data_IF_287929308785
#
_entry.id   IF_287929308785
#
_cell.length_a   1.000
_cell.length_b   1.000
_cell.length_c   1.000
_cell.angle_alpha   90.00
_cell.angle_beta   90.00
_cell.angle_gamma   90.00
#
_symmetry.space_group_name_H-M   'P 1'
#
loop_
_entity.id
_entity.type
_entity.pdbx_description
1 polymer ?
#
# COMPACT_ATOMS: atom_id res chain seq x y z
N UNK A 1 -4.70 -50.23 9.12
CA UNK A 1 -4.40 -48.92 9.62
C UNK A 1 -3.53 -48.32 8.37
N UNK A 2 -4.46 -47.70 7.80
CA UNK A 2 -3.83 -46.63 6.76
C UNK A 2 -3.58 -45.26 6.84
N UNK A 3 -2.10 -44.76 7.00
CA UNK A 3 -2.02 -43.25 7.42
C UNK A 3 -2.54 -42.62 6.07
N UNK A 4 -3.61 -41.12 6.39
CA UNK A 4 -3.89 -40.21 6.01
C UNK A 4 -2.93 -39.21 5.81
N UNK A 5 -2.80 -39.36 4.44
CA UNK A 5 -1.14 -38.19 4.61
C UNK A 5 -1.99 -36.94 4.29
N UNK A 6 -2.05 -35.40 5.04
CA UNK A 6 -2.52 -34.37 5.09
C UNK A 6 -1.98 -33.74 4.33
N UNK A 7 -1.85 -33.61 2.60
CA UNK A 7 -1.23 -32.69 2.18
C UNK A 7 -1.72 -31.57 2.15
N UNK A 8 -1.18 -30.14 3.25
CA UNK A 8 -0.52 -29.49 3.22
C UNK A 8 -0.78 -28.56 2.28
N UNK A 9 -1.43 -27.97 1.29
CA UNK A 9 -1.57 -27.30 0.11
C UNK A 9 -0.90 -25.78 0.98
N UNK A 10 0.03 -25.39 1.09
CA UNK A 10 0.64 -24.01 1.24
C UNK A 10 -0.14 -23.10 0.18
N UNK A 11 -1.43 -22.48 0.49
CA UNK A 11 -1.24 -20.83 -0.59
C UNK A 11 -0.98 -20.71 -0.70
N UNK A 12 0.79 -20.45 -1.23
CA UNK A 12 1.34 -18.66 -1.35
C UNK A 12 0.21 -17.83 -1.93
N UNK A 13 0.12 -16.98 -0.93
CA UNK A 13 -0.58 -15.59 -1.54
C UNK A 13 0.23 -15.37 -2.29
N UNK A 14 0.01 -14.91 -3.98
CA UNK A 14 0.63 -14.51 -5.16
C UNK A 14 -0.13 -13.00 -4.78
N UNK A 15 0.51 -12.40 -4.10
CA UNK A 15 0.07 -10.96 -3.96
C UNK A 15 0.16 -10.21 -5.17
N UNK A 16 -0.70 -9.98 -6.67
CA UNK A 16 -0.68 -9.42 -7.31
C UNK A 16 0.14 -7.92 -7.19
N UNK A 17 1.30 -7.91 -7.90
CA UNK A 17 1.81 -6.20 -7.49
C UNK A 17 3.43 -6.73 -6.76
N UNK A 18 3.30 -7.75 -5.79
CA UNK A 18 5.13 -7.58 -4.56
C UNK A 18 5.20 -9.04 -5.18
N UNK A 19 5.57 -9.33 -6.38
CA UNK A 19 6.89 -9.83 -7.38
C UNK A 19 7.83 -9.82 -7.14
N UNK A 20 9.31 -10.48 -7.45
CA UNK A 20 10.42 -10.46 -7.61
C UNK A 20 10.87 -9.54 -8.84
N UNK A 21 9.85 -9.67 -9.19
CA UNK A 21 10.06 -8.36 -10.80
C UNK A 21 9.68 -6.73 -9.98
N UNK A 22 8.66 -6.64 -9.60
CA UNK A 22 7.92 -5.51 -8.86
C UNK A 22 8.45 -5.10 -8.04
N UNK A 23 9.33 -5.93 -7.22
CA UNK A 23 10.58 -5.33 -6.18
C UNK A 23 11.47 -4.48 -6.53
N UNK A 24 12.31 -5.66 -7.44
CA UNK A 24 13.43 -5.11 -8.22
C UNK A 24 12.96 -3.48 -8.83
N UNK A 25 11.99 -3.07 -8.85
CA UNK A 25 11.48 -1.56 -9.51
C UNK A 25 12.26 -0.75 -8.20
N UNK A 26 12.16 -0.85 -7.13
CA UNK A 26 12.67 -0.01 -5.51
C UNK A 26 13.86 0.13 -5.97
N UNK A 27 14.56 -1.01 -6.04
CA UNK A 27 16.05 -0.61 -6.07
C UNK A 27 17.15 0.47 -6.54
N UNK A 28 17.50 1.02 -5.37
CA UNK A 28 18.42 2.09 -5.51
C UNK A 28 16.98 3.67 -5.24
N UNK A 29 15.92 3.56 -5.03
CA UNK A 29 15.22 4.67 -4.85
C UNK A 29 15.99 5.16 -2.94
N UNK A 30 16.57 6.13 -3.21
CA UNK A 30 16.92 7.18 -2.22
C UNK A 30 15.63 7.75 -1.22
N UNK A 31 14.65 8.70 -2.06
CA UNK A 31 13.91 9.28 -1.36
C UNK A 31 12.55 8.98 -1.98
N UNK A 32 11.30 9.61 -1.34
CA UNK A 32 9.80 9.04 -1.71
C UNK A 32 8.98 10.33 -1.36
N UNK A 33 7.62 10.68 -2.00
CA UNK A 33 7.14 11.27 -1.14
C UNK A 33 6.00 10.73 -0.72
N UNK A 34 4.95 11.12 -0.01
CA UNK A 34 3.81 10.47 -0.15
C UNK A 34 2.19 11.01 -0.05
N UNK A 35 1.46 10.66 -0.66
CA UNK A 35 0.32 11.27 -1.61
C UNK A 35 -1.00 10.21 -1.09
N UNK A 36 -1.85 10.72 -0.35
CA UNK A 36 -3.28 10.40 -0.04
C UNK A 36 -4.10 10.49 -1.24
N UNK A 37 -4.83 9.26 -1.72
CA UNK A 37 -6.02 9.98 -2.95
C UNK A 37 -6.93 10.75 -2.03
N UNK A 38 -7.95 11.15 -2.42
CA UNK A 38 -9.16 11.89 -2.23
C UNK A 38 -10.12 10.40 -1.37
N UNK A 39 -10.23 10.78 -0.18
CA UNK A 39 -11.60 10.32 0.56
C UNK A 39 -13.11 10.57 0.18
N UNK A 40 -13.52 9.61 0.52
CA UNK A 40 -14.67 9.89 0.63
C UNK A 40 -15.44 10.26 1.66
N UNK A 41 -16.45 11.47 1.48
CA UNK A 41 -16.29 12.30 2.74
C UNK A 41 -17.13 11.99 4.22
N UNK A 42 -17.41 10.54 4.23
CA UNK A 42 -18.54 9.87 4.91
C UNK A 42 -16.84 9.56 6.42
N UNK A 43 -15.90 8.79 4.93
CA UNK A 43 -14.64 8.59 5.89
C UNK A 43 -13.85 9.85 7.15
N UNK A 44 -14.49 11.10 5.90
CA UNK A 44 -13.33 11.87 6.65
C UNK A 44 -14.30 12.31 7.92
N UNK A 45 -15.76 12.80 7.86
CA UNK A 45 -16.43 12.78 8.83
C UNK A 45 -16.84 11.33 10.12
N UNK A 46 -16.10 10.56 9.63
CA UNK A 46 -15.54 9.13 10.43
C UNK A 46 -14.60 9.92 11.31
N UNK A 47 -13.48 10.47 11.09
CA UNK A 47 -12.19 11.20 11.50
C UNK A 47 -11.17 10.61 10.83
N UNK A 48 -11.30 10.04 9.77
CA UNK A 48 -10.36 9.11 8.62
C UNK A 48 -10.11 10.40 7.65
N UNK A 49 -9.13 11.25 7.90
CA UNK A 49 -8.49 12.28 7.51
C UNK A 49 -7.05 11.92 6.18
N UNK A 50 -7.20 12.83 5.39
CA UNK A 50 -5.64 12.64 4.51
C UNK A 50 -4.33 12.69 5.15
N UNK A 51 -4.36 13.66 5.91
CA UNK A 51 -3.03 14.15 6.89
C UNK A 51 -2.73 13.50 7.91
N UNK A 52 -4.10 12.74 8.25
CA UNK A 52 -3.74 11.09 9.30
C UNK A 52 -3.45 9.88 8.73
N UNK A 53 -3.58 10.15 7.27
CA UNK A 53 -3.04 8.54 7.02
C UNK A 53 -1.86 8.82 6.31
N UNK A 54 -1.62 10.31 6.20
CA UNK A 54 -0.10 10.80 5.44
C UNK A 54 0.79 10.51 6.33
N UNK A 55 0.62 11.23 7.90
CA UNK A 55 1.13 10.96 8.86
C UNK A 55 2.24 9.54 9.17
N UNK A 56 0.43 8.80 9.59
CA UNK A 56 1.34 7.18 9.71
C UNK A 56 2.12 6.94 8.44
N UNK A 57 1.66 6.86 7.42
CA UNK A 57 2.71 6.12 6.01
C UNK A 57 3.66 6.62 6.05
N UNK A 58 3.77 7.70 6.26
CA UNK A 58 5.24 8.88 6.30
C UNK A 58 6.12 8.30 7.83
N UNK A 59 5.54 8.12 8.77
CA UNK A 59 6.14 8.04 10.17
C UNK A 59 6.75 6.25 9.69
N UNK A 60 6.09 5.33 9.40
CA UNK A 60 6.28 4.13 8.90
C UNK A 60 7.69 3.73 8.36
N UNK A 61 7.76 4.91 6.72
CA UNK A 61 8.96 4.97 6.29
C UNK A 61 10.19 5.24 7.16
N UNK A 62 9.73 6.41 7.60
CA UNK A 62 11.02 7.33 8.06
C UNK A 62 11.30 6.24 9.38
N UNK A 63 10.91 5.80 10.02
CA UNK A 63 11.35 4.63 11.05
C UNK A 63 12.03 3.20 10.32
N UNK A 64 11.48 3.15 9.36
CA UNK A 64 12.63 2.26 8.66
C UNK A 64 13.99 2.42 8.08
N UNK A 65 13.88 4.44 7.98
CA UNK A 65 15.43 4.76 7.57
C UNK A 65 15.22 5.11 5.93
N UNK A 66 13.32 5.21 5.82
CA UNK A 66 13.29 5.39 4.08
C UNK A 66 12.84 7.03 4.42
N UNK A 67 13.89 7.81 3.48
CA UNK A 67 13.88 9.56 2.97
C UNK A 67 12.44 9.87 2.76
N UNK A 68 11.82 10.62 3.48
CA UNK A 68 10.48 11.16 3.14
C UNK A 68 10.14 12.46 2.87
N UNK A 69 10.32 13.13 1.06
CA UNK A 69 10.82 14.36 0.66
C UNK A 69 8.96 14.79 -0.35
N UNK A 70 9.11 15.59 0.38
CA UNK A 70 7.39 16.06 -0.22
C UNK A 70 7.68 16.59 -1.97
N UNK A 71 9.16 16.78 -2.39
CA UNK A 71 9.59 17.29 -3.40
C UNK A 71 10.04 16.22 -4.34
N UNK A 72 10.11 15.20 -3.85
CA UNK A 72 10.56 13.99 -4.56
C UNK A 72 9.49 13.43 -6.04
N UNK A 73 9.94 13.29 -6.87
CA UNK A 73 8.91 12.50 -8.24
C UNK A 73 8.45 11.25 -7.79
N UNK A 74 9.20 10.51 -7.09
CA UNK A 74 8.53 9.01 -6.91
C UNK A 74 7.94 9.43 -5.50
N UNK A 75 6.99 8.58 -5.67
CA UNK A 75 5.79 8.38 -4.07
C UNK A 75 5.56 7.15 -4.21
N UNK A 76 4.94 7.07 -2.89
CA UNK A 76 3.91 6.10 -2.07
C UNK A 76 2.47 6.73 -2.23
N UNK A 77 1.66 5.73 -3.17
CA UNK A 77 0.20 6.63 -3.00
C UNK A 77 -0.94 5.69 -2.38
N UNK A 78 -1.25 6.18 -1.26
CA UNK A 78 -2.50 5.45 -0.48
C UNK A 78 -3.68 6.10 -1.16
N UNK A 79 -4.45 5.11 -1.69
CA UNK A 79 -6.11 4.85 -2.17
C UNK A 79 -6.91 3.72 -0.91
N UNK A 80 -7.90 5.05 -0.85
CA UNK A 80 -9.15 4.22 0.05
C UNK A 80 -10.23 4.27 -0.68
N UNK A 81 -10.61 3.16 -1.69
CA UNK A 81 -12.23 3.36 -1.98
C UNK A 81 -13.15 2.39 -0.58
N UNK A 82 -14.13 3.14 -0.60
CA UNK A 82 -15.19 2.78 0.39
C UNK A 82 -16.47 2.74 -0.21
N UNK A 83 -17.26 1.06 0.75
CA UNK A 83 -19.14 1.52 0.82
C UNK A 83 -19.43 1.27 2.14
N UNK A 84 -20.08 2.44 2.46
CA UNK A 84 -20.42 2.70 3.89
C UNK A 84 -22.13 2.02 3.49
N UNK A 85 -22.53 1.25 4.13
CA UNK A 85 -23.92 1.44 4.77
C UNK A 85 -24.62 1.90 5.49
N UNK A 86 -26.06 2.35 5.42
CA UNK A 86 -26.72 3.11 6.00
C UNK A 86 -26.65 2.20 7.71
N UNK A 87 -26.95 1.06 7.60
CA UNK A 87 -26.87 -0.05 8.66
C UNK A 87 -26.09 -0.95 8.56
N UNK A 88 -24.98 -1.42 9.19
CA UNK A 88 -24.24 -2.34 8.69
C UNK A 88 -22.64 -1.93 8.79
N UNK A 89 -21.73 -3.27 8.90
CA UNK A 89 -20.45 -3.07 8.14
C UNK A 89 -19.96 -2.39 6.95
N UNK A 90 -18.98 -1.36 7.13
CA UNK A 90 -18.32 -0.57 5.92
C UNK A 90 -17.83 -2.09 5.40
N UNK A 91 -17.52 -1.73 3.80
CA UNK A 91 -16.45 -2.66 3.15
C UNK A 91 -15.72 -1.32 2.41
N UNK A 92 -14.05 -1.86 2.90
CA UNK A 92 -13.37 -0.97 2.45
C UNK A 92 -12.34 -1.69 1.38
N UNK A 93 -11.65 -0.87 0.79
CA UNK A 93 -10.59 -1.60 -0.35
C UNK A 93 -9.08 -0.57 0.04
N UNK A 94 -8.54 -1.24 0.39
CA UNK A 94 -7.09 -0.29 0.80
C UNK A 94 -6.23 -0.66 -0.59
N UNK A 95 -5.35 0.22 -1.37
CA UNK A 95 -4.62 0.05 -2.13
C UNK A 95 -3.16 1.02 -1.66
N UNK A 96 -1.84 0.43 -1.61
CA UNK A 96 -0.85 0.83 -1.32
C UNK A 96 0.30 0.87 -2.63
N UNK A 97 0.58 1.81 -3.40
CA UNK A 97 1.17 1.39 -4.91
C UNK A 97 2.74 2.81 -4.86
N UNK A 98 3.77 2.30 -5.37
CA UNK A 98 4.88 3.00 -5.86
C UNK A 98 4.98 3.42 -6.72
N UNK A 99 4.83 4.65 -7.33
CA UNK A 99 4.66 5.37 -8.76
C UNK A 99 6.10 6.02 -8.63
N UNK A 100 6.42 5.92 -9.88
CA UNK A 100 7.66 6.55 -10.12
C UNK A 100 7.96 6.91 -12.18
N UNK A 101 8.57 7.77 -12.44
CA UNK A 101 8.78 8.11 -14.22
C UNK A 101 9.53 6.82 -14.88
N UNK A 102 8.40 6.51 -15.16
CA UNK A 102 8.60 5.05 -16.83
C UNK A 102 8.94 5.98 -18.07
N UNK A 103 9.39 5.36 -18.78
CA UNK A 103 9.44 5.64 -20.45
C UNK A 103 8.81 4.25 -21.15
N UNK A 104 8.05 4.55 -21.96
CA UNK A 104 7.29 3.63 -23.20
C UNK A 104 8.59 2.70 -23.89
N UNK A 105 8.77 1.69 -23.32
CA UNK A 105 9.30 0.85 -24.19
C UNK A 105 8.99 1.11 -25.79
N UNK A 106 8.73 1.41 -26.31
CA UNK A 106 7.73 1.75 -28.03
C UNK A 106 8.23 2.81 -28.10
N UNK A 107 8.35 4.05 -27.55
CA UNK A 107 8.73 5.09 -27.47
C UNK A 107 9.44 5.73 -26.67
N UNK A 108 10.38 5.78 -26.49
CA UNK A 108 11.52 6.18 -24.87
C UNK A 108 11.26 7.95 -24.61
N UNK A 109 10.69 8.59 -25.86
CA UNK A 109 10.89 10.26 -25.47
C UNK A 109 9.10 10.30 -24.91
N UNK A 110 8.37 9.49 -25.06
CA UNK A 110 7.36 9.57 -23.77
C UNK A 110 7.04 9.21 -22.58
N UNK A 111 7.36 10.24 -21.64
CA UNK A 111 7.35 9.80 -20.36
C UNK A 111 6.23 9.95 -19.27
N UNK A 112 5.86 8.47 -18.29
CA UNK A 112 4.74 8.86 -17.88
C UNK A 112 5.00 8.67 -16.12
N UNK A 113 4.33 8.66 -15.34
CA UNK A 113 4.24 7.87 -14.33
C UNK A 113 3.68 6.37 -13.98
N UNK A 114 3.84 5.53 -13.60
CA UNK A 114 3.30 4.31 -13.31
C UNK A 114 3.05 4.00 -12.28
N UNK A 115 2.68 2.89 -11.20
CA UNK A 115 2.42 2.34 -10.47
C UNK A 115 3.60 0.92 -10.67
N UNK A 116 4.94 0.87 -10.27
CA UNK A 116 5.56 -0.43 -10.42
C UNK A 116 5.93 -1.40 -9.17
N UNK A 117 5.23 -0.67 -8.05
CA UNK A 117 4.77 -1.76 -6.92
C UNK A 117 3.66 -1.67 -6.33
N UNK A 118 2.99 -2.41 -5.82
CA UNK A 118 1.71 -2.58 -5.42
C UNK A 118 1.03 -3.25 -4.58
N UNK A 119 0.87 -3.11 -3.38
CA UNK A 119 -0.10 -4.21 -2.42
C UNK A 119 -1.81 -3.76 -1.91
N UNK A 120 -2.54 -4.53 -1.80
CA UNK A 120 -4.15 -4.08 -1.14
C UNK A 120 -4.42 -5.05 -0.38
N UNK A 121 -5.69 -5.00 -0.20
CA UNK A 121 -6.48 -5.63 1.21
C UNK A 121 -7.76 -5.55 1.42
N UNK A 122 -8.28 -5.88 1.39
CA UNK A 122 -9.95 -5.71 1.46
C UNK A 122 -10.39 -6.02 2.90
N UNK A 123 -11.36 -4.69 3.78
CA UNK A 123 -11.95 -5.15 5.05
C UNK A 123 -13.55 -4.78 4.84
N UNK A 124 -13.83 -6.17 5.54
CA UNK A 124 -15.40 -6.03 6.07
C UNK A 124 -15.13 -5.14 7.79
N UNK A 125 -15.92 -4.15 7.83
CA UNK A 125 -15.02 -3.59 9.44
C UNK A 125 -16.58 -2.82 10.10
N UNK A 126 -17.02 -3.32 11.26
CA UNK A 126 -18.16 -2.96 11.75
C UNK A 126 -17.68 -0.90 12.31
N UNK A 127 -19.35 -0.64 12.38
CA UNK A 127 -19.46 0.94 12.68
C UNK A 127 -17.76 1.52 13.92
N UNK A 128 -18.11 0.76 14.65
CA UNK A 128 -17.33 1.32 15.77
C UNK A 128 -15.81 1.44 15.93
N UNK A 129 -15.40 -0.33 15.03
CA UNK A 129 -13.46 -0.19 15.02
C UNK A 129 -13.25 0.59 13.85
N UNK A 130 -13.90 1.28 13.30
CA UNK A 130 -13.79 1.93 11.49
C UNK A 130 -12.35 2.12 11.26
N UNK A 131 -12.60 3.58 12.32
CA UNK A 131 -11.17 4.20 11.98
C UNK A 131 -9.92 3.55 12.78
N UNK A 132 -10.12 2.72 13.35
CA UNK A 132 -9.13 1.98 14.11
C UNK A 132 -8.54 0.77 13.14
N UNK A 133 -9.62 -0.11 12.78
CA UNK A 133 -9.36 -1.22 11.78
C UNK A 133 -8.58 -0.35 10.13
N UNK A 134 -9.12 0.89 9.81
CA UNK A 134 -8.52 1.64 8.67
C UNK A 134 -7.00 1.67 8.99
N UNK A 135 -6.44 2.53 9.93
CA UNK A 135 -5.27 2.98 10.78
C UNK A 135 -4.08 1.65 10.59
N UNK A 136 -4.81 0.27 11.03
CA UNK A 136 -3.86 -0.69 11.47
C UNK A 136 -3.91 -1.53 10.17
N UNK A 137 -5.02 -1.60 8.63
CA UNK A 137 -4.54 -1.40 7.65
C UNK A 137 -3.50 -0.64 6.88
N UNK A 138 -3.44 0.40 6.91
CA UNK A 138 -2.58 1.32 6.41
C UNK A 138 -1.23 0.96 6.63
N UNK A 139 -1.29 1.13 8.11
CA UNK A 139 0.34 0.68 8.47
C UNK A 139 0.30 -0.73 8.14
N UNK A 140 -0.41 -2.22 8.16
CA UNK A 140 0.13 -2.82 7.24
C UNK A 140 0.85 -3.25 5.95
N UNK A 141 0.03 -2.30 5.30
CA UNK A 141 0.58 -2.03 3.70
C UNK A 141 1.59 -1.22 3.34
N UNK A 142 2.04 -0.43 4.42
CA UNK A 142 3.48 0.63 4.67
C UNK A 142 4.11 -0.43 5.15
N UNK A 143 4.40 -1.34 6.26
CA UNK A 143 5.21 -2.33 6.62
C UNK A 143 5.20 -3.19 5.46
N UNK A 144 4.57 -3.57 4.55
CA UNK A 144 4.35 -4.72 3.38
C UNK A 144 5.47 -4.07 2.46
N UNK A 145 5.46 -2.40 2.13
CA UNK A 145 6.80 -2.17 1.42
C UNK A 145 7.53 -1.59 1.81
N UNK A 146 7.71 -1.49 3.49
CA UNK A 146 9.06 -1.35 3.96
C UNK A 146 10.13 -2.53 4.07
N UNK A 147 9.09 -3.56 4.05
CA UNK A 147 9.94 -5.52 4.06
C UNK A 147 10.43 -5.80 2.17
N UNK A 148 9.59 -4.88 1.40
CA UNK A 148 9.73 -5.45 0.14
C UNK A 148 10.75 -4.14 -0.55
N UNK A 149 10.99 -2.91 0.02
CA UNK A 149 11.71 -2.06 -0.16
C UNK A 149 13.54 -2.48 0.29
N UNK A 150 13.13 -3.03 1.86
CA UNK A 150 14.42 -3.62 2.51
C UNK A 150 15.29 -4.63 1.87
N UNK A 151 14.19 -5.35 1.15
CA UNK A 151 14.43 -7.03 0.45
C UNK A 151 15.37 -6.75 -0.70
N UNK A 152 15.76 -5.71 -1.05
CA UNK A 152 16.39 -4.86 -3.06
C UNK A 152 17.41 -3.79 -2.32
N UNK A 153 17.29 -3.38 -1.28
CA UNK A 153 18.30 -2.16 -0.40
C UNK A 153 18.73 -2.31 0.78
N UNK A 154 19.37 -3.42 0.95
CA UNK A 154 20.63 -3.97 2.18
C UNK A 154 21.04 -2.57 2.88
N UNK A 155 21.28 -3.00 4.02
CA UNK A 155 22.35 -2.11 4.44
C UNK A 155 23.68 -2.53 4.72
#
# INVERSE_FOLDING_TARGET
MRPCVFLLLSLGMLGAGDGSLDRATLHGVTSMNVVIDRLDPELEKAGITQDLLRSRVAGRLSMAGITVDPAALEFVGLRIDSFLARKGPASLSLSLAFFQPVLLVRDQKVRTASPTWEVSTILMVAPRPLVQSTMDAADQLADQFVSAFRSVNPK
#
